data_IF_379573624112
#
_entry.id   IF_379573624112
#
_cell.length_a   1.000
_cell.length_b   1.000
_cell.length_c   1.000
_cell.angle_alpha   90.00
_cell.angle_beta   90.00
_cell.angle_gamma   90.00
#
_symmetry.space_group_name_H-M   'P 1'
#
loop_
_entity.id
_entity.type
_entity.pdbx_description
1 polymer ?
#
# COMPACT_ATOMS: atom_id res chain seq x y z
N UNK A 1 17.39 20.80 -33.61
CA UNK A 1 17.86 20.13 -32.67
C UNK A 1 17.50 20.65 -31.57
N UNK A 2 17.16 21.22 -30.78
CA UNK A 2 17.08 21.88 -29.75
C UNK A 2 15.84 21.30 -29.04
N UNK A 3 14.99 21.08 -29.62
CA UNK A 3 13.70 20.26 -29.32
C UNK A 3 13.82 18.82 -28.71
N UNK A 4 14.67 18.40 -28.73
CA UNK A 4 14.27 17.68 -27.73
C UNK A 4 14.57 17.57 -26.56
N UNK A 5 14.97 18.32 -25.96
CA UNK A 5 14.84 18.53 -24.69
C UNK A 5 13.54 18.31 -23.94
N UNK A 6 12.73 18.56 -24.48
CA UNK A 6 10.87 18.78 -23.56
C UNK A 6 10.87 17.45 -22.87
N UNK A 7 10.91 16.77 -23.39
CA UNK A 7 10.59 14.92 -23.46
C UNK A 7 10.98 14.81 -21.96
N UNK A 8 12.21 14.99 -21.62
CA UNK A 8 12.27 14.42 -20.13
C UNK A 8 11.31 14.28 -18.87
N UNK A 9 10.99 15.90 -19.06
CA UNK A 9 10.12 16.27 -18.13
C UNK A 9 8.60 15.53 -17.40
N UNK A 10 8.37 14.86 -18.77
CA UNK A 10 7.35 13.92 -18.41
C UNK A 10 7.73 12.77 -17.72
N UNK A 11 8.73 12.91 -17.05
CA UNK A 11 9.09 11.38 -16.45
C UNK A 11 8.62 11.75 -14.57
N UNK A 12 8.83 13.00 -14.99
CA UNK A 12 8.76 13.72 -13.81
C UNK A 12 7.56 13.30 -12.54
N UNK A 13 6.64 13.73 -13.51
CA UNK A 13 5.32 13.69 -12.55
C UNK A 13 4.87 12.35 -12.13
N UNK A 14 5.26 11.58 -12.17
CA UNK A 14 5.20 9.74 -12.28
C UNK A 14 5.51 9.74 -10.58
N UNK A 15 6.30 10.26 -10.46
CA UNK A 15 6.91 9.98 -8.98
C UNK A 15 6.15 10.73 -8.24
N UNK A 16 5.51 12.28 -8.46
CA UNK A 16 4.52 12.35 -7.69
C UNK A 16 3.15 11.65 -7.59
N UNK A 17 2.62 10.64 -7.81
CA UNK A 17 1.78 9.87 -7.11
C UNK A 17 2.46 8.96 -6.04
N UNK A 18 3.92 8.85 -5.80
CA UNK A 18 4.07 8.47 -4.56
C UNK A 18 3.55 9.38 -3.73
N UNK A 19 2.48 9.42 -2.41
CA UNK A 19 2.16 10.07 -1.67
C UNK A 19 2.64 9.87 0.09
N UNK A 20 3.16 10.75 0.37
CA UNK A 20 3.85 10.59 1.98
C UNK A 20 3.15 11.01 3.05
N UNK A 21 2.28 10.75 4.12
CA UNK A 21 1.91 11.10 4.85
C UNK A 21 2.31 11.92 6.19
N UNK A 22 3.86 11.84 6.52
CA UNK A 22 4.26 11.95 7.44
C UNK A 22 5.15 13.41 6.66
N UNK A 23 5.08 14.19 8.34
CA UNK A 23 5.72 15.79 7.88
C UNK A 23 5.17 16.74 7.67
N UNK A 24 3.64 16.12 7.42
CA UNK A 24 3.34 17.24 6.71
C UNK A 24 2.01 18.00 7.85
N UNK A 25 2.12 18.36 9.35
CA UNK A 25 1.47 18.42 10.38
C UNK A 25 1.49 17.59 11.25
N UNK A 26 0.22 18.30 11.96
CA UNK A 26 0.19 17.23 12.96
C UNK A 26 0.00 16.00 13.02
N UNK A 27 -0.23 15.10 14.33
CA UNK A 27 0.37 13.68 13.63
C UNK A 27 -1.42 13.58 13.01
N UNK A 28 -2.49 13.51 14.12
CA UNK A 28 -3.76 13.57 13.39
C UNK A 28 -3.94 14.01 11.95
N UNK A 29 -2.82 15.14 11.44
CA UNK A 29 -3.60 15.27 9.93
C UNK A 29 -2.66 14.01 9.02
N UNK A 30 -1.32 13.54 9.53
CA UNK A 30 -0.76 12.86 8.95
C UNK A 30 -1.62 11.19 9.33
N UNK A 31 -2.58 11.14 10.51
CA UNK A 31 -3.41 10.05 10.60
C UNK A 31 -3.97 9.92 9.40
N UNK A 32 -4.75 11.26 9.23
CA UNK A 32 -5.52 11.07 8.39
C UNK A 32 -5.66 11.01 6.62
N UNK A 33 -4.25 11.33 6.41
CA UNK A 33 -4.06 11.29 5.42
C UNK A 33 -4.00 9.33 5.28
N UNK A 34 -2.82 8.99 5.68
CA UNK A 34 -2.79 7.52 5.86
C UNK A 34 -3.81 6.70 5.43
N UNK A 35 -5.05 7.29 7.07
CA UNK A 35 -6.19 6.85 6.57
C UNK A 35 -6.66 6.51 5.35
N UNK A 36 -6.60 7.55 4.41
CA UNK A 36 -7.01 7.62 3.09
C UNK A 36 -6.24 7.16 2.12
N UNK A 37 -5.35 6.75 2.12
CA UNK A 37 -3.98 6.27 1.52
C UNK A 37 -4.27 4.40 1.16
N UNK A 38 -4.62 4.52 2.91
CA UNK A 38 -5.21 3.11 3.10
C UNK A 38 -6.35 2.61 2.69
N UNK A 39 -7.15 3.21 2.49
CA UNK A 39 -8.35 2.69 1.79
C UNK A 39 -8.21 2.57 0.92
N UNK A 40 -7.77 3.29 -0.21
CA UNK A 40 -7.05 3.60 -1.45
C UNK A 40 -6.74 1.91 -1.87
N UNK A 41 -5.53 1.93 -0.91
CA UNK A 41 -4.88 0.89 -1.37
C UNK A 41 -5.58 -0.87 -1.45
N UNK A 42 -6.24 -0.27 -0.38
CA UNK A 42 -7.41 -1.97 -0.05
C UNK A 42 -8.30 -1.62 -1.15
N UNK A 43 -8.68 -0.61 -1.72
CA UNK A 43 -9.59 -1.10 -2.72
C UNK A 43 -8.74 -1.56 -4.14
N UNK A 44 -7.42 -0.86 -4.54
CA UNK A 44 -7.27 -1.30 -5.61
C UNK A 44 -6.94 -3.06 -5.28
N UNK A 45 -6.47 -3.42 -3.96
CA UNK A 45 -6.32 -4.57 -3.90
C UNK A 45 -7.21 -5.82 -4.34
N UNK A 46 -8.36 -5.00 -4.06
CA UNK A 46 -9.70 -5.69 -3.85
C UNK A 46 -9.79 -6.09 -5.64
N UNK A 47 -9.28 -4.61 -6.39
CA UNK A 47 -9.87 -4.88 -7.93
C UNK A 47 -9.06 -5.40 -8.50
N UNK A 48 -7.63 -5.46 -8.06
CA UNK A 48 -7.14 -6.36 -8.25
C UNK A 48 -6.93 -8.04 -8.48
N UNK A 49 -7.06 -8.27 -7.01
CA UNK A 49 -7.45 -9.66 -6.64
C UNK A 49 -8.73 -10.33 -7.71
N UNK A 50 -9.96 -9.20 -7.46
CA UNK A 50 -11.13 -9.75 -8.06
C UNK A 50 -10.14 -10.22 -10.10
N UNK A 51 -10.06 -9.44 -10.62
CA UNK A 51 -9.09 -9.50 -11.85
C UNK A 51 -8.31 -10.67 -11.62
N UNK A 52 -7.45 -11.28 -11.48
CA UNK A 52 -6.64 -12.22 -11.02
C UNK A 52 -7.55 -13.71 -10.97
N UNK A 53 -8.36 -13.64 -10.01
CA UNK A 53 -9.25 -14.78 -9.28
C UNK A 53 -9.99 -14.64 -10.68
N UNK A 54 -10.81 -14.24 -11.39
CA UNK A 54 -11.84 -14.10 -12.67
C UNK A 54 -10.94 -15.18 -13.69
N UNK A 55 -9.65 -14.69 -13.67
CA UNK A 55 -8.65 -15.33 -15.40
C UNK A 55 -7.53 -16.53 -14.35
N UNK A 56 -7.52 -16.30 -13.60
CA UNK A 56 -6.93 -17.83 -13.44
C UNK A 56 -7.53 -19.07 -13.49
N UNK A 57 -6.94 -20.12 -13.54
CA UNK A 57 -7.34 -21.43 -13.36
C UNK A 57 -7.16 -22.10 -11.90
N UNK A 58 -6.34 -21.42 -11.24
CA UNK A 58 -5.65 -22.28 -10.17
C UNK A 58 -6.38 -21.28 -9.11
N UNK A 59 -7.82 -21.09 -8.90
CA UNK A 59 -8.75 -20.43 -7.97
C UNK A 59 -8.41 -20.85 -6.24
N UNK A 60 -8.13 -21.97 -6.05
CA UNK A 60 -7.65 -22.06 -5.20
C UNK A 60 -6.45 -21.94 -4.18
N UNK A 61 -5.69 -22.12 -4.76
CA UNK A 61 -4.09 -21.68 -4.89
C UNK A 61 -4.31 -20.22 -4.79
N UNK A 62 -4.74 -19.48 -5.73
CA UNK A 62 -4.40 -18.04 -5.16
C UNK A 62 -5.10 -17.47 -3.85
N UNK A 63 -6.34 -17.78 -3.75
CA UNK A 63 -7.04 -17.30 -2.62
C UNK A 63 -6.25 -18.23 -1.55
N UNK A 64 -5.72 -19.17 -1.31
CA UNK A 64 -5.05 -19.61 0.14
C UNK A 64 -3.99 -18.62 -0.15
N UNK A 65 -3.39 -17.97 -1.18
CA UNK A 65 -1.69 -17.15 -1.10
C UNK A 65 -2.48 -16.09 -0.50
N UNK A 66 -3.30 -15.33 -0.87
CA UNK A 66 -4.15 -14.13 -0.41
C UNK A 66 -4.71 -13.88 1.11
N UNK A 67 -4.82 -15.28 1.41
CA UNK A 67 -5.48 -15.39 2.75
C UNK A 67 -3.66 -15.38 3.46
N UNK A 68 -2.94 -16.10 2.99
CA UNK A 68 -1.90 -16.20 3.76
C UNK A 68 -1.17 -14.41 3.64
N UNK A 69 -1.13 -14.20 2.47
CA UNK A 69 -0.95 -12.34 3.03
C UNK A 69 -1.27 -11.96 3.75
N UNK A 70 -2.78 -12.17 3.62
CA UNK A 70 -3.68 -11.55 5.10
C UNK A 70 -2.83 -11.66 6.24
N UNK A 71 -3.07 -12.68 6.58
CA UNK A 71 -2.53 -13.21 7.55
C UNK A 71 -1.13 -12.77 8.31
N UNK A 72 -0.23 -12.56 7.23
CA UNK A 72 1.26 -12.19 7.38
C UNK A 72 1.33 -10.16 8.07
N UNK A 73 -0.17 -9.43 6.74
CA UNK A 73 -0.03 -8.14 7.23
C UNK A 73 -0.32 -7.91 8.36
N UNK A 74 -1.46 -8.85 9.04
CA UNK A 74 -2.08 -8.52 10.67
C UNK A 74 -1.16 -8.57 11.37
N UNK A 75 -0.64 -9.94 11.08
CA UNK A 75 0.54 -9.95 12.46
C UNK A 75 1.52 -9.10 12.38
N UNK A 76 2.18 -8.27 11.20
CA UNK A 76 2.89 -8.13 10.98
C UNK A 76 2.92 -6.20 11.75
N UNK A 77 1.78 -5.67 11.28
CA UNK A 77 1.28 -4.57 11.57
C UNK A 77 0.83 -4.31 13.12
N UNK A 78 -0.67 -5.44 12.87
CA UNK A 78 -1.31 -5.40 14.15
C UNK A 78 -0.83 -5.69 15.01
N UNK A 79 0.30 -6.69 14.98
CA UNK A 79 0.62 -7.34 16.17
C UNK A 79 2.41 -7.08 16.20
N UNK A 80 3.04 -7.52 15.57
CA UNK A 80 4.67 -6.82 15.97
C UNK A 80 5.13 -5.71 15.86
N UNK A 81 4.38 -4.43 15.12
CA UNK A 81 4.51 -3.27 14.97
C UNK A 81 3.88 -2.50 16.55
N UNK A 82 2.74 -2.75 16.39
CA UNK A 82 1.51 -2.83 17.21
C UNK A 82 2.17 -2.71 18.57
N UNK A 83 2.88 -3.41 18.92
CA UNK A 83 3.36 -3.61 20.23
C UNK A 83 4.52 -3.08 20.19
N UNK A 84 5.48 -3.25 19.48
CA UNK A 84 6.82 -2.22 19.36
C UNK A 84 6.18 -0.76 20.28
N UNK A 85 5.27 -0.33 18.96
CA UNK A 85 4.74 1.30 19.35
C UNK A 85 4.04 1.38 20.66
N UNK A 86 3.72 0.32 21.23
CA UNK A 86 3.09 0.72 22.42
C UNK A 86 3.94 1.35 23.51
N UNK A 87 5.00 2.00 23.03
CA UNK A 87 5.97 2.56 24.06
C UNK A 87 5.45 3.95 23.71
N UNK A 88 4.69 4.51 22.59
CA UNK A 88 4.49 6.15 22.38
C UNK A 88 3.41 6.29 22.71
N UNK A 89 3.07 7.42 22.62
CA UNK A 89 1.90 8.06 23.31
C UNK A 89 0.92 8.74 22.15
N UNK A 90 -0.06 9.12 22.93
CA UNK A 90 -0.74 10.00 21.75
C UNK A 90 -1.46 9.17 20.59
N UNK A 91 -1.31 9.62 19.32
CA UNK A 91 -1.79 8.90 17.69
C UNK A 91 -0.74 8.11 17.17
N UNK A 92 0.58 8.58 17.90
CA UNK A 92 1.58 7.58 17.21
C UNK A 92 1.91 6.36 17.47
N UNK A 93 0.97 5.96 17.84
CA UNK A 93 0.78 4.21 17.90
C UNK A 93 -0.46 3.66 16.40
N UNK A 94 -1.12 4.81 16.74
CA UNK A 94 -2.35 4.32 15.46
C UNK A 94 -1.79 5.01 13.90
N UNK A 95 -0.82 5.82 13.82
CA UNK A 95 -0.08 6.04 12.64
C UNK A 95 0.93 5.14 12.11
N UNK A 96 2.10 4.70 13.30
CA UNK A 96 2.79 3.26 12.59
C UNK A 96 2.21 2.55 11.95
N UNK A 97 0.93 1.76 12.98
CA UNK A 97 0.32 0.95 12.40
C UNK A 97 -0.51 0.42 11.23
N UNK A 98 -1.38 2.26 10.56
CA UNK A 98 -1.98 2.28 9.93
C UNK A 98 -0.69 2.53 8.44
N UNK A 99 0.02 2.93 8.95
CA UNK A 99 1.22 3.26 7.69
C UNK A 99 1.46 2.21 7.19
N UNK A 100 1.70 0.82 8.15
CA UNK A 100 2.43 -0.42 8.06
C UNK A 100 1.73 -1.21 6.85
N UNK A 101 -0.02 -0.76 7.39
CA UNK A 101 -1.07 -1.58 6.39
C UNK A 101 -1.05 -0.70 5.23
N UNK A 102 -0.73 0.35 4.91
CA UNK A 102 -0.97 0.66 3.46
C UNK A 102 0.27 0.42 3.02
N UNK A 103 1.52 0.29 3.50
CA UNK A 103 2.30 0.27 2.82
C UNK A 103 2.54 -0.91 2.73
N UNK A 104 2.40 -2.23 2.99
CA UNK A 104 2.13 -3.87 2.79
C UNK A 104 1.31 -3.75 1.62
N UNK A 105 0.14 -3.10 1.94
CA UNK A 105 -0.82 -3.03 0.72
C UNK A 105 -0.70 -3.12 -0.51
N UNK A 106 -0.08 -1.71 -0.25
CA UNK A 106 0.37 -1.40 -2.09
C UNK A 106 1.54 -2.09 -2.62
N UNK A 107 2.64 -2.57 -1.56
CA UNK A 107 3.72 -3.54 -2.00
C UNK A 107 2.79 -4.46 -2.71
N UNK A 108 1.65 -5.58 -1.96
CA UNK A 108 1.31 -6.11 -2.41
C UNK A 108 -0.08 -6.26 -3.47
N UNK A 109 -0.69 -4.90 -4.25
CA UNK A 109 -0.75 -4.19 -5.18
C UNK A 109 0.18 -4.77 -6.41
N UNK A 110 1.29 -3.70 -5.88
CA UNK A 110 2.21 -3.97 -7.28
C UNK A 110 2.38 -5.09 -8.02
N UNK A 111 2.90 -6.07 -6.70
CA UNK A 111 3.22 -7.79 -6.99
C UNK A 111 2.49 -7.89 -8.01
N UNK A 112 0.92 -8.23 -7.34
CA UNK A 112 0.15 -8.66 -8.27
C UNK A 112 -0.50 -8.18 -9.51
N UNK A 113 0.11 -6.63 -9.90
CA UNK A 113 -0.09 -6.49 -11.11
C UNK A 113 1.30 -7.06 -11.77
N UNK A 114 1.94 -7.25 -11.72
CA UNK A 114 3.44 -8.41 -12.28
C UNK A 114 2.68 -10.31 -12.93
N UNK A 115 1.73 -9.87 -12.07
CA UNK A 115 1.05 -11.78 -12.34
C UNK A 115 0.53 -11.13 -13.36
N UNK A 116 -0.70 -10.05 -13.65
CA UNK A 116 -1.27 -9.55 -14.47
C UNK A 116 -0.88 -9.79 -16.33
N UNK A 117 0.86 -8.83 -15.84
CA UNK A 117 1.72 -8.49 -17.19
C UNK A 117 1.88 -10.10 -18.07
N UNK A 118 1.62 -11.65 -16.96
CA UNK A 118 2.78 -12.64 -17.43
C UNK A 118 1.42 -13.09 -18.58
#
# INVERSE_FOLDING_TARGET
>A
MKKIICSLLLLIPLSACAETCTGNGTVYDDLTCTNRTLAEAKKNLNAIYQKIYASTQYKAEFEQSQKAWLNYRDKQCNGYLAAAASQSQGEGPALIVRDCLAELTRQRVDYLKTLLEK
#
